data_IF_902019059505
#
_entry.id   IF_902019059505
#
_cell.length_a   1.000
_cell.length_b   1.000
_cell.length_c   1.000
_cell.angle_alpha   90.00
_cell.angle_beta   90.00
_cell.angle_gamma   90.00
#
_symmetry.space_group_name_H-M   'P 1'
#
loop_
_entity.id
_entity.type
_entity.pdbx_description
1 polymer ?
#
# COMPACT_ATOMS: atom_id res chain seq x y z
N UNK A 1 34.92 -13.16 -45.72
CA UNK A 1 34.10 -12.56 -45.22
C UNK A 1 32.67 -13.23 -45.57
N UNK A 2 32.04 -13.56 -44.74
CA UNK A 2 30.06 -14.02 -45.28
C UNK A 2 29.78 -13.54 -44.17
N UNK A 3 28.90 -12.52 -45.39
CA UNK A 3 27.48 -10.84 -44.72
C UNK A 3 26.28 -12.44 -44.99
N UNK A 4 26.06 -13.04 -43.44
CA UNK A 4 24.72 -13.29 -43.19
C UNK A 4 23.62 -12.47 -42.55
N UNK A 5 23.16 -12.02 -43.73
CA UNK A 5 21.98 -10.63 -43.38
C UNK A 5 21.03 -11.47 -42.93
N UNK A 6 20.19 -11.51 -41.44
CA UNK A 6 19.07 -12.07 -40.65
C UNK A 6 17.93 -12.05 -41.58
N UNK A 7 17.46 -13.27 -42.13
CA UNK A 7 15.94 -12.71 -42.92
C UNK A 7 14.77 -12.51 -41.87
N UNK A 8 14.57 -11.33 -41.81
CA UNK A 8 13.04 -10.68 -42.10
C UNK A 8 11.72 -11.92 -42.46
N UNK A 9 11.36 -12.92 -41.37
CA UNK A 9 10.58 -13.37 -41.67
C UNK A 9 9.23 -12.33 -42.13
N UNK A 10 9.02 -12.49 -43.35
CA UNK A 10 7.55 -11.83 -43.23
C UNK A 10 6.74 -12.69 -44.12
N UNK A 11 6.27 -13.46 -42.56
CA UNK A 11 4.93 -14.33 -43.00
C UNK A 11 4.02 -13.71 -43.07
N UNK A 12 3.07 -13.78 -44.23
CA UNK A 12 1.70 -12.96 -45.16
C UNK A 12 1.58 -14.80 -44.29
N UNK A 13 1.08 -15.02 -42.82
CA UNK A 13 0.01 -15.53 -42.56
C UNK A 13 -1.64 -14.96 -42.07
N UNK A 14 -2.73 -15.44 -43.07
CA UNK A 14 -4.23 -15.05 -42.83
C UNK A 14 -4.02 -14.33 -40.67
N UNK A 15 -4.58 -13.14 -40.78
CA UNK A 15 -5.07 -12.77 -39.61
C UNK A 15 -5.84 -14.09 -38.87
N UNK A 16 -5.02 -14.61 -37.78
CA UNK A 16 -5.40 -15.62 -36.59
C UNK A 16 -6.89 -15.09 -36.30
N UNK A 17 -7.80 -16.00 -36.90
CA UNK A 17 -8.92 -16.43 -36.32
C UNK A 17 -9.32 -15.19 -34.71
N UNK A 18 -10.28 -14.45 -34.41
CA UNK A 18 -10.47 -13.65 -33.10
C UNK A 18 -10.36 -14.80 -32.41
N UNK A 19 -9.31 -14.92 -30.81
CA UNK A 19 -9.57 -16.39 -29.79
C UNK A 19 -10.74 -15.58 -29.17
N UNK A 20 -12.22 -15.84 -28.89
CA UNK A 20 -12.60 -15.54 -28.02
C UNK A 20 -12.48 -16.34 -26.91
N UNK A 21 -13.16 -15.76 -25.74
CA UNK A 21 -12.41 -16.58 -24.28
C UNK A 21 -12.15 -16.04 -23.10
N UNK A 22 -11.83 -16.41 -22.21
CA UNK A 22 -11.22 -15.51 -20.93
C UNK A 22 -9.35 -15.85 -21.23
N UNK A 23 -8.89 -14.74 -20.76
CA UNK A 23 -7.63 -14.63 -20.38
C UNK A 23 -7.24 -14.47 -19.12
N UNK A 24 -6.55 -15.61 -18.05
CA UNK A 24 -5.77 -15.44 -17.15
C UNK A 24 -4.81 -14.70 -16.69
N UNK A 25 -4.04 -14.52 -18.01
CA UNK A 25 -2.82 -13.43 -17.64
C UNK A 25 -3.78 -12.23 -17.68
N UNK A 26 -4.85 -11.45 -18.51
CA UNK A 26 -5.36 -10.48 -18.30
C UNK A 26 -6.31 -10.76 -17.16
N UNK A 27 -6.52 -11.57 -16.80
CA UNK A 27 -6.76 -11.21 -15.16
C UNK A 27 -5.79 -10.74 -13.74
N UNK A 28 -4.87 -11.63 -14.05
CA UNK A 28 -3.69 -11.69 -13.19
C UNK A 28 -2.91 -10.15 -12.88
N UNK A 29 -2.87 -10.02 -14.16
CA UNK A 29 -1.62 -8.75 -14.63
C UNK A 29 -2.02 -7.41 -15.34
N UNK A 30 -3.64 -7.20 -15.71
CA UNK A 30 -4.39 -6.88 -15.84
C UNK A 30 -3.95 -5.16 -16.40
N UNK A 31 -3.25 -4.40 -16.24
CA UNK A 31 -2.69 -3.03 -17.24
C UNK A 31 -1.39 -3.35 -17.63
N UNK A 32 -0.76 -4.10 -16.99
CA UNK A 32 0.62 -4.60 -17.18
C UNK A 32 0.23 -5.44 -18.59
N UNK A 33 -0.55 -6.61 -18.62
CA UNK A 33 -0.55 -7.32 -19.87
C UNK A 33 -1.39 -6.55 -21.41
N UNK A 34 -2.06 -5.32 -20.90
CA UNK A 34 -2.33 -4.49 -22.37
C UNK A 34 -1.13 -3.62 -22.61
N UNK A 35 -0.36 -3.42 -21.46
CA UNK A 35 0.94 -2.73 -21.78
C UNK A 35 2.20 -3.71 -22.67
N UNK A 36 2.12 -4.85 -22.43
CA UNK A 36 3.38 -5.34 -22.92
C UNK A 36 2.98 -6.11 -23.95
N UNK A 37 1.47 -5.54 -24.59
CA UNK A 37 0.76 -5.38 -25.87
C UNK A 37 0.85 -4.35 -26.58
N UNK A 38 1.49 -3.60 -26.07
CA UNK A 38 2.00 -2.01 -27.02
C UNK A 38 0.26 -1.46 -26.39
N UNK A 39 -0.98 -1.95 -25.94
CA UNK A 39 -1.77 -1.01 -25.63
C UNK A 39 -1.93 0.07 -24.67
N UNK A 40 -0.78 1.11 -24.73
CA UNK A 40 -0.41 1.55 -23.50
C UNK A 40 -1.97 2.75 -22.62
N UNK A 41 -2.70 2.65 -23.41
CA UNK A 41 -3.83 3.81 -23.00
C UNK A 41 -4.40 2.95 -21.98
N UNK A 42 -5.12 1.80 -22.68
CA UNK A 42 -5.97 0.97 -21.79
C UNK A 42 -5.05 0.29 -20.79
N UNK A 43 -3.74 -0.03 -20.87
CA UNK A 43 -3.10 -0.59 -19.86
C UNK A 43 -2.86 0.32 -18.47
N UNK A 44 -2.33 1.77 -18.97
CA UNK A 44 -2.33 2.73 -17.85
C UNK A 44 -3.37 3.07 -17.50
N UNK A 45 -4.65 3.32 -18.32
CA UNK A 45 -5.97 3.83 -17.37
C UNK A 45 -6.13 2.56 -15.89
N UNK A 46 -6.39 1.24 -16.51
CA UNK A 46 -6.40 -0.13 -15.94
C UNK A 46 -5.22 -0.14 -14.52
N UNK A 47 -3.96 0.55 -15.15
CA UNK A 47 -3.04 0.42 -13.91
C UNK A 47 -3.19 1.18 -12.91
N UNK A 48 -3.94 2.61 -13.32
CA UNK A 48 -4.52 3.68 -12.37
C UNK A 48 -5.58 3.41 -11.19
N UNK A 49 -6.14 2.80 -11.64
CA UNK A 49 -7.44 2.13 -11.57
C UNK A 49 -7.17 1.20 -10.49
N UNK A 50 -6.13 0.21 -10.61
CA UNK A 50 -5.38 -1.00 -9.46
C UNK A 50 -4.47 -0.17 -8.35
N UNK A 51 -4.09 0.89 -8.71
CA UNK A 51 -3.60 1.74 -7.67
C UNK A 51 -3.85 2.25 -6.87
N UNK A 52 -4.73 3.38 -7.60
CA UNK A 52 -5.79 4.89 -6.66
C UNK A 52 -6.55 4.09 -6.05
N UNK A 53 -7.49 3.33 -6.53
CA UNK A 53 -8.59 2.94 -6.15
C UNK A 53 -8.75 1.76 -5.51
N UNK A 54 -8.55 1.26 -3.65
CA UNK A 54 -8.72 0.51 -3.01
C UNK A 54 -9.47 -0.81 -3.35
N UNK A 55 -9.14 -1.57 -4.08
CA UNK A 55 -10.31 -2.84 -4.66
C UNK A 55 -10.06 -2.67 -5.87
N UNK A 56 -9.61 -1.56 -6.75
CA UNK A 56 -9.86 -1.47 -8.10
C UNK A 56 -9.37 -2.28 -8.80
N UNK A 57 -8.13 -3.19 -8.49
CA UNK A 57 -7.58 -4.16 -8.90
C UNK A 57 -8.27 -5.46 -9.42
N UNK A 58 -9.63 -5.68 -8.46
CA UNK A 58 -10.59 -6.69 -9.10
C UNK A 58 -11.14 -6.28 -10.09
N UNK A 59 -12.06 -5.34 -10.31
CA UNK A 59 -12.91 -4.99 -11.25
C UNK A 59 -12.45 -5.01 -12.80
N UNK A 60 -11.05 -4.44 -12.49
CA UNK A 60 -9.83 -3.84 -14.00
C UNK A 60 -9.53 -5.36 -14.21
N UNK A 61 -9.08 -5.98 -13.32
CA UNK A 61 -8.72 -7.61 -13.38
C UNK A 61 -10.11 -8.35 -14.12
N UNK A 62 -11.14 -8.22 -13.84
CA UNK A 62 -12.02 -9.19 -14.08
C UNK A 62 -12.59 -8.27 -15.68
N UNK A 63 -12.52 -7.08 -16.13
CA UNK A 63 -12.71 -6.69 -17.30
C UNK A 63 -11.44 -6.95 -18.07
N UNK A 64 -9.98 -7.23 -17.96
CA UNK A 64 -9.10 -7.28 -18.55
C UNK A 64 -9.34 -8.69 -18.86
N UNK A 65 -9.86 -9.61 -17.95
CA UNK A 65 -9.80 -10.82 -17.93
C UNK A 65 -10.85 -11.47 -19.47
N UNK A 66 -12.01 -10.84 -19.02
CA UNK A 66 -12.73 -11.07 -20.27
C UNK A 66 -12.76 -10.47 -21.79
N UNK A 67 -11.90 -9.20 -22.07
CA UNK A 67 -11.33 -8.23 -23.27
C UNK A 67 -9.71 -8.41 -23.67
N UNK A 68 -9.28 -8.68 -22.84
CA UNK A 68 -8.03 -9.13 -23.45
C UNK A 68 -7.35 -9.51 -24.72
N UNK A 69 -8.30 -11.52 -25.11
CA UNK A 69 -8.09 -11.67 -26.27
C UNK A 69 -8.62 -11.10 -27.33
N UNK A 70 -9.36 -10.16 -27.29
CA UNK A 70 -10.31 -9.63 -28.33
C UNK A 70 -9.88 -8.27 -28.33
N UNK A 71 -9.12 -7.35 -27.49
CA UNK A 71 -8.06 -6.03 -27.68
C UNK A 71 -6.91 -6.49 -28.11
N UNK A 72 -6.29 -7.49 -27.78
CA UNK A 72 -4.57 -7.39 -27.61
C UNK A 72 -4.50 -8.69 -28.84
N UNK A 73 -3.21 -8.36 -28.94
CA UNK A 73 -2.77 -9.48 -30.38
C UNK A 73 -1.69 -10.71 -30.18
N UNK A 74 -3.05 -11.44 -29.24
CA UNK A 74 -2.32 -12.32 -28.47
C UNK A 74 -1.64 -13.49 -29.37
N UNK A 75 -0.43 -13.86 -29.82
CA UNK A 75 0.81 -14.72 -30.22
C UNK A 75 0.78 -13.87 -31.64
N UNK A 76 0.13 -13.02 -31.63
CA UNK A 76 0.68 -12.44 -33.23
C UNK A 76 1.95 -11.36 -33.09
N UNK A 77 2.02 -10.76 -31.97
CA UNK A 77 3.13 -9.81 -31.00
C UNK A 77 3.90 -10.55 -30.46
N UNK A 78 5.47 -10.45 -30.06
CA UNK A 78 5.78 -10.93 -28.95
C UNK A 78 5.70 -9.60 -27.70
N UNK A 79 5.38 -10.74 -26.60
CA UNK A 79 5.29 -9.54 -25.57
C UNK A 79 6.71 -8.46 -25.36
N UNK A 80 6.24 -7.59 -24.72
CA UNK A 80 6.84 -6.47 -25.08
C UNK A 80 7.46 -6.57 -22.94
N UNK A 81 8.40 -7.30 -22.76
CA UNK A 81 8.95 -7.37 -20.96
C UNK A 81 9.28 -6.64 -20.57
N UNK A 82 10.57 -5.72 -21.50
CA UNK A 82 11.22 -4.20 -21.13
C UNK A 82 10.61 -3.44 -20.21
N UNK A 83 9.40 -2.77 -21.29
CA UNK A 83 8.52 -1.81 -21.09
C UNK A 83 7.59 -2.04 -19.91
N UNK A 84 7.00 -3.55 -19.62
CA UNK A 84 6.28 -4.31 -18.66
C UNK A 84 6.79 -3.98 -17.41
N UNK A 85 7.74 -4.45 -17.01
CA UNK A 85 8.96 -4.16 -15.94
C UNK A 85 9.05 -2.80 -15.16
N UNK A 86 9.12 -2.46 -16.33
CA UNK A 86 9.67 -0.61 -16.01
C UNK A 86 8.32 -0.02 -15.71
N UNK A 87 6.87 -0.24 -16.35
CA UNK A 87 5.84 0.10 -15.45
C UNK A 87 5.70 -0.67 -14.08
N UNK A 88 6.03 -1.59 -14.27
CA UNK A 88 5.48 -2.60 -12.93
C UNK A 88 6.25 -2.06 -11.18
N UNK A 89 7.52 -1.81 -11.91
CA UNK A 89 8.61 -1.35 -10.91
C UNK A 89 7.78 0.29 -10.45
N UNK A 90 7.58 0.91 -12.23
CA UNK A 90 7.17 2.45 -11.19
C UNK A 90 5.51 2.16 -10.61
N UNK A 91 4.73 1.35 -10.85
CA UNK A 91 3.68 1.17 -10.16
C UNK A 91 3.54 1.32 -8.58
N UNK A 92 4.82 0.14 -8.52
CA UNK A 92 5.10 -0.24 -6.85
C UNK A 92 5.86 0.96 -6.24
N UNK A 93 6.61 1.97 -6.68
CA UNK A 93 6.83 3.27 -6.50
C UNK A 93 5.74 3.43 -6.18
N UNK A 94 4.51 4.40 -6.90
CA UNK A 94 3.87 5.03 -6.71
C UNK A 94 2.65 4.63 -5.70
N UNK A 95 2.53 3.31 -5.88
CA UNK A 95 1.48 2.68 -4.68
C UNK A 95 1.96 2.80 -3.44
N UNK A 96 3.57 2.63 -2.87
CA UNK A 96 4.10 2.69 -1.78
C UNK A 96 4.11 4.31 -1.45
N UNK A 97 4.06 5.04 -2.69
CA UNK A 97 4.01 6.66 -2.04
C UNK A 97 2.45 6.70 -1.69
N UNK A 98 1.57 6.43 -2.17
CA UNK A 98 0.08 6.58 -2.26
C UNK A 98 -0.84 6.29 -1.11
N UNK A 99 0.64 4.88 -0.67
CA UNK A 99 -0.31 4.15 0.27
C UNK A 99 0.57 5.17 1.59
N UNK A 100 1.54 5.58 1.64
CA UNK A 100 2.18 6.24 3.13
C UNK A 100 1.38 7.68 3.11
N UNK A 101 1.26 8.61 1.51
CA UNK A 101 0.26 9.47 1.54
C UNK A 101 -1.55 9.29 2.56
N UNK A 102 -1.46 8.53 1.78
CA UNK A 102 -3.50 8.22 2.41
C UNK A 102 -2.79 7.90 4.17
N UNK A 103 -2.61 7.14 4.49
CA UNK A 103 -2.06 6.63 6.14
C UNK A 103 -1.50 8.05 6.82
N UNK A 104 -0.26 8.59 6.19
CA UNK A 104 -0.04 9.90 7.44
C UNK A 104 -1.00 10.71 6.83
N UNK A 105 -2.26 10.83 6.05
CA UNK A 105 -3.05 12.04 5.62
C UNK A 105 -4.45 11.73 6.54
N UNK A 106 -4.37 10.54 7.44
CA UNK A 106 -5.55 10.30 8.62
C UNK A 106 -4.93 9.38 9.93
N UNK A 107 -3.97 9.41 9.71
CA UNK A 107 -3.37 8.25 11.17
C UNK A 107 -3.18 9.32 13.15
N UNK A 108 -4.46 8.90 13.70
CA UNK A 108 -3.74 9.48 15.27
C UNK A 108 -1.95 8.06 15.04
N UNK A 109 -1.62 8.96 15.62
CA UNK A 109 -0.06 8.26 16.05
C UNK A 109 -0.21 6.83 16.63
N UNK A 110 0.50 5.71 16.33
CA UNK A 110 0.18 4.70 16.61
C UNK A 110 0.67 4.54 18.15
N UNK A 111 0.20 3.64 18.97
CA UNK A 111 0.69 3.71 20.66
C UNK A 111 1.90 3.80 20.81
N UNK A 112 2.96 3.04 20.59
CA UNK A 112 4.09 2.80 20.35
C UNK A 112 4.76 3.52 19.44
N UNK A 113 4.52 4.53 18.68
CA UNK A 113 5.37 5.68 18.14
C UNK A 113 6.06 6.47 19.67
N UNK A 114 7.24 6.79 19.21
CA UNK A 114 8.65 7.72 19.59
C UNK A 114 7.96 8.92 20.08
N UNK A 115 7.22 9.81 19.69
CA UNK A 115 6.47 11.10 19.94
C UNK A 115 5.54 10.48 21.36
N UNK A 116 4.44 9.68 21.26
CA UNK A 116 3.31 9.39 21.87
C UNK A 116 4.63 8.32 23.63
N UNK A 117 6.02 7.67 23.33
CA UNK A 117 6.70 7.89 24.20
C UNK A 117 7.39 8.80 24.90
N UNK A 118 7.69 9.99 24.19
CA UNK A 118 8.41 10.83 25.06
C UNK A 118 7.23 11.79 25.68
N UNK A 119 6.16 11.64 25.30
CA UNK A 119 4.84 12.52 25.87
C UNK A 119 4.54 11.84 27.08
N UNK A 120 4.70 10.11 27.13
CA UNK A 120 4.37 9.61 28.00
C UNK A 120 5.41 9.96 29.39
N UNK A 121 6.37 9.84 28.73
CA UNK A 121 7.48 9.79 29.99
C UNK A 121 7.55 11.41 30.23
N UNK A 122 7.07 11.93 29.58
CA UNK A 122 6.93 14.04 30.41
C UNK A 122 5.47 13.63 31.09
N UNK A 123 4.48 12.95 31.09
CA UNK A 123 3.38 12.65 32.08
C UNK A 123 3.85 12.30 33.39
N UNK A 124 4.80 10.73 33.28
CA UNK A 124 4.72 10.22 33.96
C UNK A 124 5.84 10.90 35.33
N UNK A 125 6.82 11.96 34.67
CA UNK A 125 7.88 12.73 35.49
C UNK A 125 7.49 13.97 35.50
N UNK A 126 5.85 14.50 35.05
CA UNK A 126 5.48 15.59 35.82
C UNK A 126 4.31 15.53 37.07
N UNK A 127 3.48 14.24 36.85
CA UNK A 127 2.25 14.17 37.41
C UNK A 127 3.10 13.25 38.73
N UNK A 128 3.57 12.18 38.38
CA UNK A 128 4.07 11.55 39.34
C UNK A 128 5.25 11.02 39.61
N UNK A 129 6.38 11.81 39.29
CA UNK A 129 7.62 11.92 40.10
C UNK A 129 8.58 10.52 39.64
N UNK A 130 8.05 10.01 38.32
CA UNK A 130 8.65 8.35 37.80
C UNK A 130 9.78 8.93 36.97
N UNK A 131 10.59 7.96 36.75
CA UNK A 131 11.34 8.47 35.75
C UNK A 131 11.36 7.17 35.01
N UNK A 132 10.57 7.57 33.57
CA UNK A 132 10.20 6.14 32.52
C UNK A 132 11.84 5.54 32.15
N UNK A 133 11.87 4.63 31.97
CA UNK A 133 13.04 3.96 31.30
C UNK A 133 12.41 3.43 29.77
N UNK A 134 11.44 3.02 29.67
CA UNK A 134 10.58 2.47 28.61
C UNK A 134 9.14 1.46 28.66
N UNK A 135 8.41 2.21 27.35
CA UNK A 135 7.28 1.10 27.63
C UNK A 135 7.37 0.32 26.81
N UNK A 136 7.12 -0.88 26.93
CA UNK A 136 6.80 -2.01 26.71
C UNK A 136 5.42 -2.76 27.13
N UNK A 137 5.78 -3.86 25.78
CA UNK A 137 3.80 -4.82 26.27
C UNK A 137 2.86 -3.84 25.25
N UNK A 138 3.16 -3.06 24.82
CA UNK A 138 2.32 -1.91 23.92
C UNK A 138 1.14 -2.79 23.41
N UNK A 139 0.28 -2.50 23.32
CA UNK A 139 -1.30 -3.77 22.63
C UNK A 139 -2.05 -2.24 22.51
N UNK A 140 -2.71 -2.10 21.33
CA UNK A 140 -3.72 -1.11 20.70
C UNK A 140 -5.22 -2.16 20.70
N UNK A 141 -5.50 -0.97 22.02
CA UNK A 141 -7.40 -1.99 22.52
C UNK A 141 -8.03 -1.76 21.52
N UNK A 142 -8.23 -0.49 21.14
CA UNK A 142 -8.91 0.32 20.21
C UNK A 142 -9.02 1.45 19.31
N UNK A 143 -9.24 2.05 18.04
CA UNK A 143 -9.38 2.55 17.61
C UNK A 143 -10.64 3.53 17.27
N UNK A 144 -10.76 4.16 17.14
CA UNK A 144 -11.83 5.15 16.87
C UNK A 144 -11.11 6.80 15.98
N UNK A 145 -11.83 6.14 14.53
CA UNK A 145 -10.88 6.72 13.60
C UNK A 145 -11.99 8.83 13.41
N UNK A 146 -13.05 8.16 14.02
CA UNK A 146 -14.18 9.69 13.85
C UNK A 146 -14.24 10.37 14.73
N UNK A 147 -13.34 10.00 15.54
CA UNK A 147 -12.75 10.63 17.23
C UNK A 147 -11.23 11.06 17.34
N UNK A 148 -10.64 10.62 16.22
CA UNK A 148 -9.52 10.68 16.30
C UNK A 148 -8.68 10.24 17.82
N UNK A 149 -9.23 9.07 18.06
CA UNK A 149 -8.57 8.51 19.56
C UNK A 149 -8.40 6.85 19.25
N UNK A 150 -6.79 6.83 20.02
CA UNK A 150 -6.70 5.74 19.71
C UNK A 150 -6.44 4.63 21.47
N UNK A 151 -6.66 3.96 21.55
CA UNK A 151 -6.93 3.30 22.94
C UNK A 151 -6.03 2.35 23.21
N UNK A 152 -4.71 2.56 23.93
CA UNK A 152 -3.83 1.49 24.23
C UNK A 152 -3.76 0.67 25.56
N UNK A 153 -3.26 -0.11 25.99
CA UNK A 153 -2.37 -0.68 27.35
C UNK A 153 -0.94 -0.89 26.98
N UNK A 154 -0.24 -1.03 28.08
CA UNK A 154 1.26 -1.45 28.09
C UNK A 154 1.53 -1.60 29.31
N UNK A 155 2.87 -1.45 29.91
CA UNK A 155 3.98 -1.84 30.78
C UNK A 155 4.59 -0.37 31.02
N UNK A 156 4.97 0.13 31.87
CA UNK A 156 5.62 1.66 32.21
C UNK A 156 6.61 0.63 32.87
N UNK A 157 8.07 0.63 32.49
CA UNK A 157 8.79 0.25 33.10
C UNK A 157 9.67 1.78 33.60
N UNK A 158 9.80 1.61 35.18
CA UNK A 158 10.56 2.73 35.64
C UNK A 158 11.20 1.83 36.64
N UNK A 159 12.70 3.21 37.45
CA UNK A 159 13.74 2.62 38.14
C UNK A 159 13.28 1.96 39.59
N UNK A 160 12.04 2.27 39.77
CA UNK A 160 11.41 1.64 41.13
C UNK A 160 11.23 0.60 40.43
N UNK A 161 9.90 0.21 40.07
CA UNK A 161 8.77 -0.94 39.62
C UNK A 161 8.24 -0.59 38.23
N UNK A 162 7.95 -1.81 38.01
CA UNK A 162 6.93 -1.79 36.72
C UNK A 162 5.49 -1.37 36.64
N UNK A 163 4.89 -0.81 36.13
CA UNK A 163 3.20 -0.57 36.35
C UNK A 163 2.12 -0.69 34.88
N UNK A 164 1.00 -1.58 34.97
CA UNK A 164 0.66 -1.90 33.86
C UNK A 164 -0.31 -0.92 33.95
N UNK A 165 -0.61 -0.04 32.49
CA UNK A 165 -1.06 1.22 32.26
C UNK A 165 -1.78 0.67 31.24
N UNK A 166 -2.94 1.55 31.11
CA UNK A 166 -4.12 1.91 29.98
C UNK A 166 -3.77 3.53 29.80
N UNK A 167 -3.86 3.35 27.98
CA UNK A 167 -3.49 4.81 27.62
C UNK A 167 -4.10 5.37 26.38
N UNK A 168 -4.82 6.58 26.48
CA UNK A 168 -5.68 6.72 25.05
C UNK A 168 -4.68 8.24 24.47
N UNK A 169 -4.43 8.04 23.32
CA UNK A 169 -3.63 8.77 22.07
C UNK A 169 -5.02 9.69 21.54
N UNK A 170 -4.81 10.94 21.89
CA UNK A 170 -6.10 11.62 21.36
C UNK A 170 -4.93 12.69 19.96
N UNK A 171 -6.14 12.79 19.11
CA UNK A 171 -5.29 14.60 18.07
C UNK A 171 -6.50 15.61 18.89
N UNK A 172 -5.52 16.87 19.40
CA UNK A 172 -5.71 18.14 19.81
C UNK A 172 -6.17 18.91 18.78
N UNK A 173 -7.40 18.95 18.39
CA UNK A 173 -7.24 20.21 17.22
C UNK A 173 -7.86 19.71 15.73
N UNK A 174 -7.55 20.60 14.99
CA UNK A 174 -7.35 20.29 13.00
C UNK A 174 -5.87 20.35 13.35
N UNK A 175 -4.75 20.71 13.93
CA UNK A 175 -3.70 20.28 14.26
C UNK A 175 -3.18 19.01 14.53
N UNK A 176 -2.48 18.55 13.55
CA UNK A 176 -2.43 17.34 13.60
C UNK A 176 -0.57 16.90 14.71
N UNK A 177 -0.28 17.69 14.73
CA UNK A 177 1.05 17.73 15.60
C UNK A 177 1.11 17.84 17.23
N UNK A 178 -0.52 18.25 17.56
CA UNK A 178 -0.68 18.27 18.83
C UNK A 178 -1.93 16.50 19.19
N UNK A 179 -0.70 16.14 19.96
CA UNK A 179 -1.31 14.62 20.82
C UNK A 179 -1.55 15.15 22.03
N UNK A 180 -2.87 15.24 22.29
CA UNK A 180 -3.13 14.97 24.16
C UNK A 180 -3.28 13.09 24.39
N UNK A 181 -2.15 12.99 25.19
CA UNK A 181 -1.88 11.63 25.93
C UNK A 181 -2.73 11.53 27.34
N UNK A 182 -3.66 10.60 27.53
CA UNK A 182 -4.50 10.75 29.16
C UNK A 182 -3.88 8.87 29.46
N UNK A 183 -2.98 8.95 30.80
CA UNK A 183 -2.36 7.30 31.16
C UNK A 183 -3.58 7.15 32.16
N UNK A 184 -3.79 6.33 32.61
CA UNK A 184 -4.62 5.89 33.49
C UNK A 184 -4.07 4.23 34.35
N UNK A 185 -3.44 4.67 35.42
CA UNK A 185 -2.57 2.96 35.82
C UNK A 185 -3.83 2.10 36.10
N UNK A 186 -3.79 0.60 35.97
CA UNK A 186 -4.25 -0.45 36.26
C UNK A 186 -3.59 -1.17 37.28
N UNK A 187 -4.59 -0.78 38.66
CA UNK A 187 -3.46 -1.76 40.05
C UNK A 187 -4.18 -2.76 39.73
#
# INVERSE_FOLDING_TARGET
MNNENPQTQTGNSAPPAPKTGFSWMGLLFNGLYYIGYGNWKKGLLMTALAVFIPGGWIPAGIWAGICARKDLPIGQQPFAWLPTIGIFAGALIVASLWINLIFNLGGVPGCGSTNVKDLTRQIAYDNWQLELIDLDNIEEKAFDADRGVRACSGTMVTTGQDYDINYSVKLRGANRDQVEVRIEVVQ
#
